data_IF_671916916343
#
_entry.id   IF_671916916343
#
_cell.length_a   1.000
_cell.length_b   1.000
_cell.length_c   1.000
_cell.angle_alpha   90.00
_cell.angle_beta   90.00
_cell.angle_gamma   90.00
#
_symmetry.space_group_name_H-M   'P 1'
#
loop_
_entity.id
_entity.type
_entity.pdbx_description
1 polymer ?
#
# COMPACT_ATOMS: atom_id res chain seq x y z
N UNK A 1 -15.70 -0.30 -10.48
CA UNK A 1 -15.55 0.96 -9.33
C UNK A 1 -13.73 1.12 -8.85
N UNK A 2 -13.88 2.36 -8.51
CA UNK A 2 -12.93 2.95 -7.80
C UNK A 2 -12.15 1.74 -6.86
N UNK A 3 -11.05 1.51 -6.96
CA UNK A 3 -10.46 1.06 -5.70
C UNK A 3 -10.68 1.12 -4.28
N UNK A 4 -11.14 2.43 -3.92
CA UNK A 4 -11.99 2.97 -2.45
C UNK A 4 -13.12 2.87 -2.28
N UNK A 5 -14.06 2.24 -3.04
CA UNK A 5 -15.21 1.79 -2.90
C UNK A 5 -15.88 0.77 -1.59
N UNK A 6 -15.01 -0.11 -1.71
CA UNK A 6 -14.74 -1.28 -0.97
C UNK A 6 -13.84 -1.37 0.33
N UNK A 7 -13.35 -0.21 0.55
CA UNK A 7 -12.52 -0.54 1.42
C UNK A 7 -12.90 0.67 2.78
N UNK A 8 -13.03 -0.34 3.58
CA UNK A 8 -13.41 0.24 4.91
C UNK A 8 -12.51 1.94 5.25
N UNK A 9 -13.52 3.25 5.64
CA UNK A 9 -12.76 4.37 6.09
C UNK A 9 -11.98 4.18 7.35
N UNK A 10 -10.57 4.74 8.04
CA UNK A 10 -9.78 4.85 8.35
C UNK A 10 -9.86 6.30 9.31
N UNK A 11 -9.81 6.26 10.75
CA UNK A 11 -10.08 7.62 11.08
C UNK A 11 -9.04 7.92 12.29
N UNK A 12 -8.39 8.48 12.30
CA UNK A 12 -7.46 9.35 13.55
C UNK A 12 -7.62 10.54 14.09
N UNK A 13 -7.36 10.84 15.22
CA UNK A 13 -7.17 12.05 15.82
C UNK A 13 -6.02 13.27 15.96
N UNK A 14 -6.21 13.88 16.02
CA UNK A 14 -5.15 15.47 15.93
C UNK A 14 -5.47 16.48 17.18
N UNK A 15 -4.30 16.60 17.89
CA UNK A 15 -4.76 18.15 18.90
C UNK A 15 -4.58 19.35 17.99
N UNK A 16 -5.83 20.09 17.51
CA UNK A 16 -6.12 21.10 17.10
C UNK A 16 -6.44 22.12 17.93
N UNK A 17 -5.59 23.30 18.34
CA UNK A 17 -5.74 23.80 19.58
C UNK A 17 -6.05 23.58 20.83
N UNK A 18 -5.44 22.64 21.33
CA UNK A 18 -5.88 21.97 22.35
C UNK A 18 -7.28 21.09 22.54
N UNK A 19 -7.55 21.01 20.99
CA UNK A 19 -8.91 20.56 21.05
C UNK A 19 -9.10 19.03 20.41
N UNK A 20 -9.70 18.19 20.60
CA UNK A 20 -8.94 16.73 19.66
C UNK A 20 -10.30 16.82 18.53
N UNK A 21 -9.97 16.89 17.72
CA UNK A 21 -10.35 16.31 16.28
C UNK A 21 -10.00 15.30 15.72
N UNK A 22 -11.10 15.17 14.46
CA UNK A 22 -10.96 13.44 13.96
C UNK A 22 -10.69 13.89 12.40
N UNK A 23 -9.92 13.11 11.62
CA UNK A 23 -9.21 13.38 10.45
C UNK A 23 -9.96 11.61 9.48
N UNK A 24 -10.80 11.56 8.90
CA UNK A 24 -11.11 10.32 7.92
C UNK A 24 -11.00 10.01 6.93
N UNK A 25 -10.13 9.30 6.60
CA UNK A 25 -9.96 8.92 5.22
C UNK A 25 -11.16 7.83 4.88
N UNK A 26 -12.39 8.36 3.61
CA UNK A 26 -13.67 7.73 3.48
C UNK A 26 -13.25 7.70 1.58
N UNK A 27 -13.70 6.65 1.08
CA UNK A 27 -13.85 6.48 -0.47
C UNK A 27 -12.97 7.51 -1.21
N UNK A 28 -11.75 7.41 -1.19
CA UNK A 28 -10.34 7.78 -1.63
C UNK A 28 -10.58 9.57 -1.07
N UNK A 29 -10.89 10.11 -0.03
CA UNK A 29 -11.38 11.62 0.24
C UNK A 29 -11.00 11.72 1.50
N UNK A 30 -10.51 12.61 1.76
CA UNK A 30 -9.92 13.04 3.58
C UNK A 30 -11.15 13.92 3.56
N UNK A 31 -12.05 13.46 4.72
CA UNK A 31 -13.40 14.19 5.76
C UNK A 31 -12.28 14.66 6.60
N UNK A 32 -12.57 15.86 7.39
CA UNK A 32 -11.65 17.09 8.41
C UNK A 32 -13.47 16.98 9.02
N UNK A 33 -14.00 15.99 10.25
CA UNK A 33 -15.04 16.10 11.02
C UNK A 33 -15.26 17.47 11.46
N UNK A 34 -14.38 18.18 11.81
CA UNK A 34 -14.71 19.61 12.63
C UNK A 34 -13.67 20.95 11.56
N UNK A 35 -13.96 20.32 10.26
CA UNK A 35 -13.62 21.57 9.48
C UNK A 35 -13.88 20.97 8.32
N UNK A 36 -15.34 20.80 7.74
CA UNK A 36 -16.14 20.39 6.69
C UNK A 36 -15.87 21.30 5.68
N UNK A 37 -15.22 22.58 5.42
CA UNK A 37 -15.28 23.08 4.69
C UNK A 37 -14.02 23.84 4.23
N UNK A 38 -13.65 22.86 3.96
CA UNK A 38 -11.66 22.80 3.46
C UNK A 38 -11.56 24.41 2.80
N UNK A 39 -11.87 24.87 2.08
CA UNK A 39 -11.83 25.49 1.09
C UNK A 39 -11.93 27.20 1.92
N UNK A 40 -13.18 27.47 3.04
CA UNK A 40 -13.44 28.16 3.60
C UNK A 40 -12.06 28.63 4.81
N UNK A 41 -11.56 27.55 4.96
CA UNK A 41 -10.52 27.15 6.16
C UNK A 41 -9.00 27.89 5.43
N UNK A 42 -9.12 27.34 4.15
CA UNK A 42 -7.61 27.76 3.21
C UNK A 42 -7.76 29.33 3.03
N UNK A 43 -8.80 29.87 2.90
CA UNK A 43 -9.37 31.29 2.64
C UNK A 43 -8.77 31.84 4.29
N UNK A 44 -9.19 31.35 5.47
CA UNK A 44 -8.72 31.78 6.68
C UNK A 44 -7.49 32.29 6.90
N UNK A 45 -7.06 31.10 6.43
CA UNK A 45 -5.00 30.43 6.32
C UNK A 45 -4.52 31.98 5.39
N UNK A 46 -5.47 32.28 4.22
CA UNK A 46 -4.60 33.11 2.61
C UNK A 46 -4.95 34.37 4.09
N UNK A 47 -6.07 34.88 4.69
CA UNK A 47 -6.20 35.99 5.44
C UNK A 47 -5.43 36.52 6.62
N UNK A 48 -4.59 35.64 6.90
CA UNK A 48 -3.64 35.47 8.13
C UNK A 48 -3.63 34.92 9.47
N UNK A 49 -5.15 33.73 9.17
CA UNK A 49 -5.65 33.27 10.04
C UNK A 49 -4.94 32.00 10.72
N UNK A 50 -4.30 31.25 11.97
CA UNK A 50 -3.90 30.39 11.90
C UNK A 50 -4.30 28.97 11.42
N UNK A 51 -3.31 28.53 10.88
CA UNK A 51 -3.31 27.20 10.00
C UNK A 51 -3.84 26.00 11.25
N UNK A 52 -4.73 25.88 11.14
CA UNK A 52 -5.38 24.19 12.06
C UNK A 52 -4.74 23.15 11.13
N UNK A 53 -4.45 22.10 12.78
CA UNK A 53 -3.82 20.99 12.51
C UNK A 53 -4.75 20.08 11.66
N UNK A 54 -5.36 19.93 11.27
CA UNK A 54 -6.48 19.47 10.41
C UNK A 54 -6.00 19.55 8.87
N UNK A 55 -5.86 20.95 8.21
CA UNK A 55 -5.48 21.02 7.42
C UNK A 55 -4.08 21.10 6.85
N UNK A 56 -3.10 21.64 8.08
CA UNK A 56 -1.68 20.70 7.85
C UNK A 56 -1.71 19.29 7.30
N UNK A 57 -2.72 18.43 8.01
CA UNK A 57 -2.44 16.96 7.64
C UNK A 57 -3.47 16.62 6.18
N UNK A 58 -4.04 17.42 5.81
CA UNK A 58 -5.39 17.36 4.34
C UNK A 58 -4.05 17.65 3.30
N UNK A 59 -2.93 18.94 3.37
CA UNK A 59 -2.25 19.12 2.66
C UNK A 59 -1.08 18.26 2.66
N UNK A 60 -0.51 17.50 3.94
CA UNK A 60 0.64 16.44 4.11
C UNK A 60 -0.55 14.93 3.01
N UNK A 61 -1.28 15.05 3.23
CA UNK A 61 -2.34 13.94 2.21
C UNK A 61 -2.49 14.18 0.90
N UNK A 62 -2.52 15.49 0.52
CA UNK A 62 -2.21 16.13 -0.99
C UNK A 62 -0.82 15.85 -1.75
N UNK A 63 0.06 15.89 -1.01
CA UNK A 63 1.30 16.13 -1.63
C UNK A 63 1.82 14.61 -1.37
N UNK A 64 1.75 13.59 -0.50
CA UNK A 64 1.35 12.48 -0.32
C UNK A 64 1.30 11.46 -1.93
N UNK A 65 0.07 11.90 -2.22
CA UNK A 65 -0.94 11.20 -3.08
C UNK A 65 0.39 11.89 -4.64
N UNK A 66 0.09 13.38 -4.54
CA UNK A 66 1.18 13.78 -5.86
C UNK A 66 2.84 13.41 -6.00
N UNK A 67 3.00 13.48 -5.12
CA UNK A 67 4.48 13.17 -5.20
C UNK A 67 4.80 11.82 -4.88
N UNK A 68 4.47 10.81 -3.67
CA UNK A 68 4.74 9.28 -3.66
C UNK A 68 6.24 9.07 -3.37
N UNK A 69 7.28 10.28 -2.70
CA UNK A 69 8.30 10.18 -2.09
C UNK A 69 8.50 9.52 -1.20
N UNK A 70 7.35 9.37 0.00
CA UNK A 70 7.24 8.82 1.05
C UNK A 70 7.71 7.05 0.99
N UNK A 71 7.04 6.50 -0.50
CA UNK A 71 7.06 5.36 -0.89
C UNK A 71 8.06 4.55 -0.32
N UNK A 72 9.79 5.12 -0.73
CA UNK A 72 11.01 4.81 -0.21
C UNK A 72 10.95 3.92 1.16
N UNK A 73 10.39 5.24 2.09
CA UNK A 73 10.29 4.60 3.08
C UNK A 73 9.29 3.63 4.14
N UNK A 74 7.77 3.88 3.13
CA UNK A 74 6.61 3.33 3.43
C UNK A 74 7.10 1.62 2.86
N UNK A 75 8.05 1.28 2.04
CA UNK A 75 7.70 -0.03 0.98
C UNK A 75 8.23 -1.20 2.12
N UNK A 76 9.17 -0.97 2.70
CA UNK A 76 9.94 -2.32 3.43
C UNK A 76 9.22 -2.46 4.86
N UNK A 77 7.83 -1.32 5.11
CA UNK A 77 7.27 -1.91 6.14
C UNK A 77 5.53 -2.50 5.24
N UNK A 78 5.31 -3.23 6.63
CA UNK A 78 3.80 -3.55 6.28
C UNK A 78 2.89 -3.35 7.45
N UNK A 79 3.44 -3.09 8.75
CA UNK A 79 2.71 -2.47 9.74
C UNK A 79 3.48 -1.18 10.51
N UNK A 80 2.38 -0.99 11.29
CA UNK A 80 3.16 0.98 11.90
C UNK A 80 4.05 0.01 12.97
N UNK A 81 5.12 0.27 13.35
CA UNK A 81 6.50 0.38 13.78
C UNK A 81 6.97 1.83 14.75
N UNK A 82 6.48 1.75 15.98
CA UNK A 82 6.67 2.89 16.56
C UNK A 82 8.35 3.29 16.82
N UNK A 83 8.88 2.31 16.90
CA UNK A 83 10.15 2.51 17.28
C UNK A 83 10.98 3.18 16.10
N UNK A 84 10.30 2.53 14.68
CA UNK A 84 11.02 3.37 13.36
C UNK A 84 10.42 4.68 13.29
N UNK A 85 9.07 4.70 13.94
CA UNK A 85 8.62 6.17 13.42
C UNK A 85 9.06 7.25 14.73
N UNK A 86 9.77 6.23 15.78
CA UNK A 86 10.62 7.87 16.72
C UNK A 86 11.65 8.18 15.72
N UNK A 87 12.37 7.13 15.80
CA UNK A 87 13.95 7.01 14.60
C UNK A 87 13.60 8.05 13.61
N UNK A 88 12.68 7.37 12.66
CA UNK A 88 12.22 8.84 11.27
C UNK A 88 12.05 10.68 12.30
N UNK A 89 11.32 10.66 13.38
CA UNK A 89 11.17 11.91 13.88
C UNK A 89 12.34 12.65 14.16
N UNK A 90 13.73 11.63 14.72
CA UNK A 90 14.61 12.08 15.34
C UNK A 90 15.59 12.04 13.84
N UNK A 91 15.49 11.85 12.61
CA UNK A 91 16.32 11.81 11.35
C UNK A 91 16.12 13.16 10.56
N UNK A 92 14.41 13.11 10.36
CA UNK A 92 13.95 14.68 10.01
C UNK A 92 13.88 15.31 10.84
N UNK A 93 14.46 15.48 12.31
CA UNK A 93 15.06 17.13 12.65
C UNK A 93 16.46 16.98 12.77
N UNK A 94 17.18 16.40 12.30
CA UNK A 94 18.78 16.28 12.09
C UNK A 94 18.55 16.87 10.67
N UNK A 95 18.06 16.35 9.94
CA UNK A 95 17.75 16.94 8.41
C UNK A 95 17.50 18.34 8.19
N UNK A 96 16.79 18.69 9.23
CA UNK A 96 16.45 20.17 9.41
C UNK A 96 17.62 20.50 9.90
N UNK A 97 17.75 20.51 10.73
CA UNK A 97 18.84 21.30 11.79
C UNK A 97 19.99 21.36 11.04
N UNK A 98 21.21 20.13 10.82
CA UNK A 98 22.46 20.10 10.37
C UNK A 98 22.27 19.40 8.98
N UNK A 99 21.22 19.52 8.35
CA UNK A 99 21.30 18.98 6.38
C UNK A 99 21.61 17.58 6.80
N UNK A 100 21.62 16.34 7.78
CA UNK A 100 22.13 15.23 7.34
C UNK A 100 20.66 14.27 7.01
N UNK A 101 21.32 13.63 6.04
CA UNK A 101 19.85 13.13 5.34
C UNK A 101 20.29 11.41 5.92
N UNK A 102 19.24 11.36 6.48
CA UNK A 102 19.75 9.57 7.09
C UNK A 102 17.97 8.37 6.47
N UNK A 103 17.78 9.18 5.60
CA UNK A 103 16.63 8.27 5.44
C UNK A 103 15.75 9.13 4.00
N UNK A 104 15.39 8.18 3.39
CA UNK A 104 14.55 8.59 2.04
C UNK A 104 16.12 9.32 0.62
N UNK A 105 16.77 8.35 0.80
CA UNK A 105 17.80 8.71 0.13
C UNK A 105 18.32 8.73 -1.24
N UNK A 106 17.13 7.96 -2.07
CA UNK A 106 16.75 8.43 -3.78
C UNK A 106 16.07 9.78 -3.88
N UNK A 107 15.94 11.04 -2.81
CA UNK A 107 14.89 12.12 -3.00
C UNK A 107 16.24 12.83 -2.41
N UNK A 108 16.02 13.79 -3.20
CA UNK A 108 16.62 15.24 -3.31
C UNK A 108 16.20 15.87 -1.73
N UNK A 109 17.06 16.47 -0.81
CA UNK A 109 16.66 16.59 -0.11
C UNK A 109 15.71 18.08 0.45
N UNK A 110 15.20 19.00 -0.57
CA UNK A 110 14.05 19.52 -0.01
C UNK A 110 12.86 18.63 0.11
N UNK A 111 13.40 17.31 -0.91
CA UNK A 111 12.24 16.68 -1.00
C UNK A 111 11.81 15.41 -0.19
N UNK A 112 13.00 14.89 0.53
CA UNK A 112 13.00 13.72 1.42
C UNK A 112 12.58 14.90 3.06
N UNK A 113 12.42 16.16 3.23
CA UNK A 113 12.28 17.13 3.87
C UNK A 113 10.77 16.96 4.04
N UNK A 114 9.79 16.77 2.89
CA UNK A 114 8.57 17.22 2.99
C UNK A 114 7.69 15.67 2.92
N UNK A 115 8.42 14.70 2.36
CA UNK A 115 8.35 13.18 2.50
C UNK A 115 8.32 12.90 3.68
N UNK A 116 9.40 13.07 4.41
CA UNK A 116 9.43 12.61 6.31
C UNK A 116 8.18 13.25 6.70
N UNK A 117 8.10 14.63 6.50
CA UNK A 117 7.09 14.95 7.31
C UNK A 117 5.87 14.21 6.79
N UNK A 118 5.17 13.59 6.02
CA UNK A 118 4.14 13.08 5.48
C UNK A 118 4.38 11.75 6.44
N UNK A 119 5.59 11.36 6.18
CA UNK A 119 6.09 9.79 6.59
C UNK A 119 6.25 9.90 8.74
N UNK A 120 6.37 11.11 9.25
CA UNK A 120 6.44 11.20 10.73
C UNK A 120 5.17 11.40 10.85
N UNK A 121 3.82 12.19 10.11
CA UNK A 121 2.73 12.77 10.95
C UNK A 121 1.44 12.15 10.33
N UNK A 122 1.69 11.47 9.12
CA UNK A 122 0.60 10.21 8.72
C UNK A 122 0.73 8.77 9.13
N UNK A 123 -0.98 8.59 9.71
CA UNK A 123 -0.78 7.06 10.60
C UNK A 123 -0.49 5.91 9.11
N UNK A 124 0.10 4.77 9.79
CA UNK A 124 0.52 3.84 8.61
C UNK A 124 -0.44 3.61 7.77
N UNK A 125 -1.54 3.15 8.48
CA UNK A 125 -2.54 3.59 7.34
C UNK A 125 -3.41 4.30 6.50
N UNK A 126 -2.81 5.74 6.65
CA UNK A 126 -3.14 6.53 5.75
C UNK A 126 -1.94 6.38 4.49
N UNK A 127 -0.68 5.94 5.12
CA UNK A 127 0.64 5.75 3.81
C UNK A 127 -0.06 4.63 2.52
N UNK A 128 -0.69 3.67 3.44
CA UNK A 128 -1.17 2.83 2.90
C UNK A 128 -2.52 3.11 1.86
N UNK A 129 -3.24 3.55 1.98
CA UNK A 129 -4.12 4.32 1.16
C UNK A 129 -3.27 5.64 0.56
N UNK A 130 -2.84 6.59 0.81
CA UNK A 130 -2.01 7.23 -0.15
C UNK A 130 -1.00 6.29 -1.19
N UNK A 131 -0.27 5.26 -0.34
CA UNK A 131 0.45 4.23 -1.98
C UNK A 131 -0.84 3.82 -2.73
N UNK A 132 -1.95 3.26 -2.60
CA UNK A 132 -2.45 2.47 -3.68
C UNK A 132 -3.01 3.95 -4.23
N UNK A 133 -3.39 5.35 -3.73
CA UNK A 133 -3.63 6.00 -4.26
C UNK A 133 -2.75 6.47 -5.57
N UNK A 134 -1.58 6.27 -5.53
CA UNK A 134 -0.57 6.74 -5.94
C UNK A 134 -0.49 5.94 -7.42
N UNK A 135 -0.45 4.42 -6.52
CA UNK A 135 -0.46 3.44 -7.74
C UNK A 135 -1.61 3.10 -8.90
N UNK A 136 -2.72 3.61 -8.12
CA UNK A 136 -3.78 3.85 -9.38
C UNK A 136 -4.00 4.86 -10.50
N UNK A 137 -3.78 5.82 -10.09
CA UNK A 137 -3.10 7.58 -10.65
C UNK A 137 -2.01 6.95 -11.59
N UNK A 138 -1.29 6.57 -11.64
CA UNK A 138 -0.14 5.81 -12.24
C UNK A 138 -0.34 4.91 -13.73
N UNK A 139 -0.95 3.79 -13.02
CA UNK A 139 -2.09 2.50 -13.85
C UNK A 139 -2.81 3.72 -14.44
N UNK A 140 -3.86 4.54 -14.25
CA UNK A 140 -4.62 4.86 -15.03
C UNK A 140 -4.53 6.11 -16.43
N UNK A 141 -2.33 5.98 -16.02
CA UNK A 141 -1.28 7.09 -17.13
C UNK A 141 -0.81 6.32 -17.63
N UNK A 142 -0.45 5.41 -17.67
CA UNK A 142 0.37 3.89 -18.33
C UNK A 142 1.58 4.34 -17.54
N UNK A 143 1.55 4.12 -16.26
CA UNK A 143 2.83 3.34 -15.41
C UNK A 143 4.22 4.11 -15.64
N UNK A 144 4.01 5.52 -15.27
CA UNK A 144 5.39 6.77 -15.26
C UNK A 144 5.88 6.97 -13.89
N UNK A 145 6.39 5.84 -13.80
CA UNK A 145 7.62 5.96 -12.12
C UNK A 145 8.65 6.05 -12.99
N UNK A 146 9.98 6.83 -12.13
CA UNK A 146 11.29 6.77 -12.20
C UNK A 146 11.50 5.63 -11.81
N UNK A 147 12.71 5.61 -11.77
CA UNK A 147 13.35 3.68 -11.38
C UNK A 147 13.33 3.36 -10.11
N UNK A 148 13.68 4.52 -9.22
CA UNK A 148 13.92 4.08 -6.98
C UNK A 148 12.58 4.06 -7.02
N UNK A 149 11.59 5.04 -7.50
CA UNK A 149 10.18 4.17 -6.66
C UNK A 149 9.90 3.13 -7.43
N UNK A 150 10.13 2.55 -9.11
CA UNK A 150 9.60 1.67 -9.46
C UNK A 150 10.49 0.34 -8.61
N UNK A 151 11.47 0.53 -8.05
CA UNK A 151 12.30 -0.90 -7.26
C UNK A 151 11.48 -0.66 -5.73
N UNK A 152 11.05 0.48 -4.99
CA UNK A 152 10.50 0.26 -3.96
C UNK A 152 8.88 -0.34 -4.15
N UNK A 153 8.00 0.16 -5.07
CA UNK A 153 6.94 -0.44 -5.32
C UNK A 153 6.99 -1.72 -5.79
N UNK A 154 8.04 -2.42 -6.25
CA UNK A 154 8.60 -4.15 -6.60
C UNK A 154 8.70 -4.89 -5.51
N UNK A 155 9.73 -3.77 -4.14
CA UNK A 155 9.93 -4.28 -3.19
C UNK A 155 8.61 -4.58 -1.98
N UNK A 156 7.52 -3.63 -1.58
CA UNK A 156 6.45 -3.75 -1.23
C UNK A 156 5.42 -4.65 -2.05
N UNK A 157 5.47 -4.47 -3.29
CA UNK A 157 4.56 -5.54 -3.97
C UNK A 157 5.07 -7.06 -3.56
N UNK A 158 6.43 -7.54 -3.79
CA UNK A 158 7.11 -8.74 -3.08
C UNK A 158 6.63 -9.08 -1.85
N UNK A 159 7.13 -7.81 -0.98
CA UNK A 159 6.89 -8.48 0.65
C UNK A 159 4.79 -8.52 1.13
N UNK A 160 4.17 -7.79 0.26
CA UNK A 160 2.84 -7.91 0.43
C UNK A 160 2.35 -9.17 0.16
N UNK A 161 3.75 -9.32 -1.30
CA UNK A 161 2.45 -10.97 -1.76
C UNK A 161 2.99 -12.53 -1.09
N UNK A 162 4.53 -11.82 -0.97
CA UNK A 162 5.06 -13.06 0.16
C UNK A 162 3.99 -13.61 0.95
N UNK A 163 3.48 -12.61 2.16
CA UNK A 163 2.85 -12.57 3.54
C UNK A 163 1.00 -12.76 2.96
N UNK A 164 0.65 -12.61 1.89
CA UNK A 164 -0.87 -12.84 1.20
C UNK A 164 -0.96 -14.43 0.60
N UNK A 165 0.38 -14.66 0.05
CA UNK A 165 0.93 -15.99 -0.23
C UNK A 165 0.70 -16.99 0.82
N UNK A 166 1.59 -16.90 2.09
CA UNK A 166 1.75 -17.72 2.69
C UNK A 166 0.46 -18.02 3.63
N UNK A 167 -0.55 -16.96 4.35
CA UNK A 167 -2.12 -16.86 4.46
C UNK A 167 -2.49 -17.43 3.86
N UNK A 168 -2.69 -17.88 2.22
CA UNK A 168 -3.74 -18.39 1.85
C UNK A 168 -3.37 -19.79 1.85
N UNK A 169 -1.80 -20.45 1.83
CA UNK A 169 -1.19 -21.78 1.51
C UNK A 169 -1.57 -22.02 3.36
N UNK A 170 -1.52 -21.60 4.11
CA UNK A 170 -1.99 -21.96 5.77
C UNK A 170 -3.95 -22.61 5.49
N UNK A 171 -4.52 -21.88 4.91
CA UNK A 171 -6.22 -22.64 4.51
C UNK A 171 -5.94 -23.54 3.30
N UNK A 172 -4.85 -24.51 2.67
CA UNK A 172 -4.72 -25.26 1.52
C UNK A 172 -5.59 -26.50 2.03
N UNK A 173 -6.24 -27.37 1.87
CA UNK A 173 -6.31 -29.02 2.18
C UNK A 173 -5.61 -29.59 0.42
N UNK A 174 -4.84 -31.02 0.61
CA UNK A 174 -4.39 -30.95 2.15
C UNK A 174 -3.46 -29.90 3.08
N UNK A 175 -3.65 -29.94 4.40
CA UNK A 175 -2.56 -28.78 4.86
C UNK A 175 -1.13 -28.92 4.66
N UNK A 176 -0.65 -27.88 4.87
CA UNK A 176 1.08 -27.83 4.43
C UNK A 176 1.50 -27.97 5.30
N UNK A 177 2.56 -28.29 5.98
CA UNK A 177 3.05 -27.97 6.62
C UNK A 177 4.42 -26.80 6.78
N UNK A 178 4.26 -25.56 7.90
CA UNK A 178 5.10 -24.22 7.53
C UNK A 178 4.87 -23.95 6.35
N UNK A 179 3.95 -23.31 6.27
CA UNK A 179 3.65 -22.52 4.52
C UNK A 179 4.50 -21.29 4.64
N UNK A 180 5.30 -21.14 6.04
CA UNK A 180 6.53 -19.91 5.81
C UNK A 180 7.69 -20.07 5.34
N UNK A 181 8.14 -21.96 5.02
CA UNK A 181 9.05 -22.16 4.36
C UNK A 181 9.46 -22.66 2.96
N UNK A 182 7.97 -22.54 2.68
CA UNK A 182 8.06 -22.37 1.17
C UNK A 182 8.58 -21.35 0.45
N UNK A 183 9.71 -21.91 -0.58
CA UNK A 183 10.08 -20.98 -1.42
C UNK A 183 9.40 -20.54 -2.30
N UNK A 184 9.53 -18.92 -2.24
CA UNK A 184 8.09 -18.20 -2.93
C UNK A 184 9.12 -16.74 -3.39
N UNK A 185 9.45 -17.11 -4.98
CA UNK A 185 9.76 -15.70 -5.86
C UNK A 185 8.18 -15.44 -6.48
N UNK A 186 8.60 -13.99 -6.25
CA UNK A 186 8.04 -12.98 -6.69
C UNK A 186 8.25 -12.19 -7.81
N UNK A 187 8.05 -12.36 -8.79
CA UNK A 187 8.70 -11.55 -10.62
C UNK A 187 7.70 -10.25 -10.53
N UNK A 188 8.21 -9.21 -10.80
CA UNK A 188 7.71 -8.16 -10.50
C UNK A 188 7.89 -7.33 -12.31
N UNK A 189 6.92 -7.46 -12.89
CA UNK A 189 6.52 -7.69 -14.66
C UNK A 189 5.43 -6.57 -14.90
N UNK A 190 5.78 -5.43 -15.70
CA UNK A 190 5.36 -4.32 -16.40
C UNK A 190 4.25 -4.65 -17.32
N UNK A 191 4.53 -6.32 -17.32
CA UNK A 191 3.70 -6.90 -18.74
C UNK A 191 2.48 -7.01 -17.90
N UNK A 192 1.24 -7.21 -18.83
CA UNK A 192 -0.04 -7.42 -18.34
C UNK A 192 -0.49 -8.78 -18.00
N UNK A 193 -0.15 -9.49 -18.07
CA UNK A 193 -0.31 -10.78 -17.90
C UNK A 193 0.69 -11.65 -16.63
N UNK A 194 -0.31 -11.45 -15.68
CA UNK A 194 0.04 -12.49 -14.10
C UNK A 194 -0.22 -13.65 -14.65
N UNK A 195 0.99 -14.68 -14.20
CA UNK A 195 1.19 -16.17 -13.88
C UNK A 195 1.45 -16.97 -12.98
N UNK A 196 1.18 -18.01 -12.59
CA UNK A 196 2.08 -18.95 -11.45
C UNK A 196 2.03 -19.94 -11.96
N UNK A 197 3.41 -20.65 -11.41
CA UNK A 197 4.21 -21.66 -11.41
C UNK A 197 4.64 -22.27 -10.55
N UNK A 198 5.06 -23.52 -10.77
CA UNK A 198 5.29 -24.68 -9.46
C UNK A 198 4.91 -25.58 -8.78
N UNK A 199 5.39 -25.80 -7.60
CA UNK A 199 4.11 -27.07 -7.13
C UNK A 199 4.21 -27.26 -5.78
N UNK A 200 3.47 -27.89 -5.00
CA UNK A 200 3.29 -28.51 -3.29
C UNK A 200 3.85 -29.71 -3.34
N UNK A 201 4.68 -30.08 -2.71
CA UNK A 201 5.08 -31.62 -2.60
C UNK A 201 5.77 -31.70 -1.16
N UNK A 202 5.53 -31.26 -0.36
CA UNK A 202 6.16 -31.42 1.28
C UNK A 202 7.60 -30.14 0.89
N UNK A 203 8.81 -30.94 1.16
CA UNK A 203 9.73 -30.12 1.50
C UNK A 203 10.74 -30.01 0.09
N UNK A 204 10.26 -30.28 -1.12
CA UNK A 204 10.59 -29.85 -2.60
C UNK A 204 9.34 -29.06 -3.06
N UNK A 205 8.76 -28.34 -2.54
CA UNK A 205 7.95 -26.98 -2.57
C UNK A 205 8.67 -26.27 -3.41
N UNK A 206 7.65 -25.50 -4.02
CA UNK A 206 8.37 -24.17 -4.75
C UNK A 206 7.60 -23.28 -5.43
N UNK A 207 7.21 -21.94 -5.27
CA UNK A 207 6.07 -21.08 -5.98
C UNK A 207 6.63 -19.68 -6.49
N UNK A 208 6.19 -19.88 -7.88
CA UNK A 208 7.05 -18.61 -8.70
C UNK A 208 5.71 -17.95 -9.29
N UNK A 209 5.49 -16.31 -9.05
CA UNK A 209 4.54 -15.91 -9.38
C UNK A 209 5.17 -14.39 -10.40
N UNK A 210 4.38 -13.78 -11.02
CA UNK A 210 4.69 -12.67 -11.43
C UNK A 210 3.04 -11.65 -11.46
N UNK A 211 3.73 -10.47 -11.07
CA UNK A 211 2.88 -9.80 -10.37
C UNK A 211 3.09 -7.76 -11.19
N UNK A 212 2.27 -8.05 -11.83
CA UNK A 212 2.62 -6.04 -12.28
C UNK A 212 2.20 -5.48 -10.50
N UNK A 213 3.02 -4.51 -10.35
CA UNK A 213 2.46 -3.76 -8.85
C UNK A 213 1.74 -3.02 -9.15
N UNK A 214 0.81 -2.62 -10.06
CA UNK A 214 -0.83 -2.13 -9.78
C UNK A 214 -1.35 -3.56 -9.27
N UNK A 215 -0.91 -4.34 -8.33
CA UNK A 215 -1.48 -5.33 -7.54
C UNK A 215 -1.53 -4.94 -6.29
N UNK A 216 -0.77 -3.86 -6.00
CA UNK A 216 -0.78 -2.90 -4.85
C UNK A 216 -2.51 -2.13 -4.59
N UNK A 217 -2.57 -1.22 -5.60
CA UNK A 217 -3.91 -0.87 -5.48
C UNK A 217 -5.53 -1.88 -6.09
N UNK A 218 -4.82 -2.49 -6.97
CA UNK A 218 -6.40 -3.51 -6.83
C UNK A 218 -6.09 -4.50 -6.30
N UNK A 219 -5.69 -5.12 -6.11
CA UNK A 219 -5.40 -6.08 -4.66
C UNK A 219 -5.41 -5.71 -3.41
N UNK A 220 -4.49 -5.63 -2.88
CA UNK A 220 -3.84 -5.72 -1.55
C UNK A 220 -4.79 -4.18 -0.68
N UNK A 221 -4.76 -3.05 -1.76
CA UNK A 221 -5.45 -2.08 -0.87
C UNK A 221 -6.78 -2.55 -0.58
N UNK A 222 -7.30 -3.40 -0.92
CA UNK A 222 -9.11 -3.76 -1.16
C UNK A 222 -8.94 -4.64 0.00
N UNK A 223 -8.04 -5.34 0.37
CA UNK A 223 -8.09 -6.69 0.84
C UNK A 223 -8.66 -7.79 0.44
N UNK A 224 -8.29 -7.52 -0.76
CA UNK A 224 -8.66 -8.94 -1.08
C UNK A 224 -7.32 -10.00 -1.90
N UNK A 225 -6.22 -9.79 -1.04
CA UNK A 225 -5.38 -10.04 -1.90
C UNK A 225 -5.28 -11.99 -1.01
N UNK A 226 -5.97 -12.27 0.05
CA UNK A 226 -6.23 -13.40 0.39
C UNK A 226 -7.92 -13.43 0.14
N UNK A 227 -8.88 -14.33 -0.62
CA UNK A 227 -10.32 -14.71 -0.55
C UNK A 227 -10.54 -15.71 -0.76
N UNK A 228 -11.43 -16.16 0.20
CA UNK A 228 -12.09 -17.67 0.13
C UNK A 228 -11.02 -18.55 0.72
N UNK A 229 -9.82 -17.98 1.17
CA UNK A 229 -8.72 -18.72 1.84
C UNK A 229 -7.51 -19.09 0.22
N UNK A 230 -7.79 -18.35 -0.97
CA UNK A 230 -7.05 -18.27 -1.98
C UNK A 230 -5.38 -17.01 -2.00
N UNK A 231 -4.92 -17.30 -2.80
CA UNK A 231 -4.02 -16.20 -3.20
C UNK A 231 -4.93 -15.30 -4.05
N UNK A 232 -4.74 -14.18 -4.27
CA UNK A 232 -5.34 -13.10 -5.27
C UNK A 232 -4.09 -13.21 -6.06
N UNK A 233 -4.10 -12.96 -7.28
CA UNK A 233 -2.64 -12.59 -8.20
C UNK A 233 -3.52 -11.27 -9.15
N UNK A 234 -4.87 -10.81 -9.12
CA UNK A 234 -5.33 -9.40 -9.92
C UNK A 234 -6.65 -9.84 -9.55
N UNK A 235 -7.12 -8.28 -9.57
CA UNK A 235 -8.95 -8.29 -9.57
C UNK A 235 -9.23 -7.35 -10.99
N UNK A 236 -9.74 -7.80 -11.69
CA UNK A 236 -10.50 -6.90 -12.81
C UNK A 236 -12.21 -6.89 -12.25
N UNK A 237 -12.56 -5.49 -12.85
CA UNK A 237 -13.88 -5.25 -12.99
C UNK A 237 -13.90 -4.54 -14.11
N UNK A 238 -15.87 -5.50 -14.45
CA UNK A 238 -16.99 -4.99 -15.23
C UNK A 238 -17.73 -3.49 -14.51
N UNK A 239 -18.58 -3.28 -15.23
CA UNK A 239 -19.56 -2.07 -15.03
C UNK A 239 -20.80 -3.00 -14.17
N UNK A 240 -20.72 -4.46 -14.22
CA UNK A 240 -21.59 -4.95 -13.26
C UNK A 240 -21.01 -6.03 -12.22
N UNK A 241 -19.71 -6.29 -12.20
CA UNK A 241 -19.41 -7.14 -11.25
C UNK A 241 -17.49 -6.96 -11.27
N UNK A 242 -17.22 -7.48 -10.03
CA UNK A 242 -15.55 -7.83 -9.29
C UNK A 242 -15.32 -9.08 -9.81
N UNK A 243 -14.21 -8.91 -10.92
CA UNK A 243 -13.88 -10.62 -10.85
C UNK A 243 -12.57 -10.74 -10.22
N UNK A 244 -11.64 -11.94 -9.79
CA UNK A 244 -10.43 -12.06 -9.18
C UNK A 244 -10.04 -13.33 -9.78
N UNK A 245 -8.70 -13.33 -10.12
CA UNK A 245 -7.70 -14.35 -10.26
C UNK A 245 -6.95 -14.75 -9.25
N UNK A 246 -7.54 -16.21 -9.29
CA UNK A 246 -6.65 -16.75 -7.53
C UNK A 246 -6.41 -18.08 -8.24
N UNK A 247 -5.20 -18.25 -7.34
CA UNK A 247 -4.62 -19.53 -7.20
C UNK A 247 -5.67 -20.71 -6.61
N UNK A 248 -5.35 -21.35 -7.85
CA UNK A 248 -6.22 -22.58 -7.44
C UNK A 248 -5.43 -23.67 -7.21
N UNK A 249 -5.32 -24.76 -6.28
CA UNK A 249 -4.13 -25.94 -6.02
C UNK A 249 -4.70 -27.27 -6.77
N UNK A 250 -4.43 -27.72 -7.99
CA UNK A 250 -4.94 -29.13 -8.36
C UNK A 250 -4.16 -29.80 -8.27
N UNK A 251 -4.77 -31.05 -7.59
CA UNK A 251 -4.38 -32.52 -7.28
C UNK A 251 -3.57 -33.12 -8.65
N UNK A 252 -2.44 -33.70 -9.10
CA UNK A 252 -2.03 -34.36 -9.64
C UNK A 252 -1.42 -35.56 -9.01
N UNK A 253 -1.70 -36.27 -7.86
CA UNK A 253 -1.34 -37.34 -7.02
C UNK A 253 -0.50 -37.34 -6.17
N UNK A 254 0.73 -36.83 -6.19
CA UNK A 254 2.13 -37.00 -5.05
C UNK A 254 2.45 -34.92 -5.23
N UNK A 255 1.72 -33.84 -5.63
CA UNK A 255 1.91 -32.73 -5.91
C UNK A 255 0.86 -32.29 -5.98
N UNK A 256 0.80 -30.72 -5.81
CA UNK A 256 -0.33 -29.97 -6.14
C UNK A 256 0.30 -29.13 -7.25
N UNK A 257 -0.14 -28.89 -8.07
CA UNK A 257 0.15 -27.43 -8.73
C UNK A 257 -0.58 -26.55 -9.25
N UNK A 258 -0.07 -25.33 -9.15
CA UNK A 258 -1.24 -24.26 -9.00
C UNK A 258 -1.07 -23.61 -10.40
N UNK A 259 -2.72 -23.27 -10.99
CA UNK A 259 -3.47 -23.39 -12.18
C UNK A 259 -4.36 -21.76 -11.54
N UNK A 260 -4.29 -20.81 -12.35
CA UNK A 260 -5.49 -19.00 -12.70
C UNK A 260 -6.62 -19.41 -12.64
N UNK A 261 -7.50 -19.62 -11.93
CA UNK A 261 -8.71 -19.32 -12.05
C UNK A 261 -9.37 -18.04 -11.66
N UNK A 262 -10.05 -17.46 -12.78
CA UNK A 262 -10.84 -16.09 -12.57
C UNK A 262 -12.24 -16.71 -12.26
N UNK A 263 -13.11 -16.13 -10.84
CA UNK A 263 -14.08 -16.05 -10.36
C UNK A 263 -14.57 -14.41 -10.24
N UNK A 264 -16.11 -14.62 -10.29
CA UNK A 264 -16.86 -13.26 -10.05
C UNK A 264 -16.75 -13.30 -8.20
N UNK A 265 -17.26 -12.41 -8.00
CA UNK A 265 -17.52 -11.77 -6.40
C UNK A 265 -19.19 -11.96 -6.13
#
# INVERSE_FOLDING_TARGET
MPWYEQVPPVTFDVDCEGNRHSITWSQGNIVLQQHPEIDAEKALVALGGVKPKCLEVFDLWQLAVLDGGFIEEWAPWHYSDRQRRWWLMTALERLRSEGVQDFLYDLPRERALKMGEVSVTLPHEFLDRATAAVVDAADQRGWDFNPSLSRHLAEATRLRARRAFVKAVSHQRPSIPSPALIPFRCHINLSEESWVRGYLSGRDSHVEVSLHPRWLSRVWARGVAVHKGRFTVDASETDDSVSLTQVEWTDKGNKLDPELMTSQL
#
